data_IF_818490176529
#
_entry.id   IF_818490176529
#
_cell.length_a   1.000
_cell.length_b   1.000
_cell.length_c   1.000
_cell.angle_alpha   90.00
_cell.angle_beta   90.00
_cell.angle_gamma   90.00
#
_symmetry.space_group_name_H-M   'P 1'
#
loop_
_entity.id
_entity.type
_entity.pdbx_description
1 polymer ?
#
# COMPACT_ATOMS: atom_id res chain seq x y z
N UNK A 1 -13.08 13.58 7.17
CA UNK A 1 -12.54 12.83 8.02
C UNK A 1 -11.82 11.71 6.85
N UNK A 2 -10.43 11.41 7.23
CA UNK A 2 -9.73 10.72 6.21
C UNK A 2 -9.69 8.94 6.52
N UNK A 3 -9.08 8.26 5.95
CA UNK A 3 -9.01 6.46 6.57
C UNK A 3 -7.29 6.82 7.50
N UNK A 4 -7.29 6.01 8.39
CA UNK A 4 -5.92 5.59 8.95
C UNK A 4 -5.71 4.32 9.39
N UNK A 5 -4.58 3.98 9.36
CA UNK A 5 -3.61 2.73 9.05
C UNK A 5 -2.65 3.09 10.01
N UNK A 6 -2.88 2.72 11.56
CA UNK A 6 -1.69 2.43 12.65
C UNK A 6 -0.85 1.40 12.46
N UNK A 7 0.32 2.13 12.41
CA UNK A 7 1.48 1.36 12.03
C UNK A 7 1.64 -0.10 11.94
N UNK A 8 1.38 -0.50 13.69
CA UNK A 8 0.93 -1.63 14.48
C UNK A 8 0.72 -2.77 13.62
N UNK A 9 -0.45 -2.49 12.62
CA UNK A 9 -1.07 -3.49 11.82
C UNK A 9 -0.77 -3.82 10.83
N UNK A 10 0.60 -2.84 10.37
CA UNK A 10 1.97 -3.20 9.10
C UNK A 10 2.36 -4.06 9.20
N UNK A 11 2.16 -5.16 8.38
CA UNK A 11 3.06 -6.55 8.69
C UNK A 11 3.94 -6.26 7.51
N UNK A 12 4.39 -5.80 6.80
CA UNK A 12 4.88 -5.63 5.75
C UNK A 12 4.60 -4.78 4.46
N UNK A 13 5.61 -4.05 3.82
CA UNK A 13 5.30 -3.11 2.94
C UNK A 13 6.73 -3.77 1.68
N UNK A 14 6.12 -3.24 0.25
CA UNK A 14 6.70 -3.62 -0.73
C UNK A 14 6.63 -2.48 -1.75
N UNK A 15 7.54 -1.87 -2.94
CA UNK A 15 7.88 -0.97 -3.89
C UNK A 15 7.23 -1.50 -4.55
N UNK A 16 5.97 -0.56 -5.86
CA UNK A 16 5.62 -1.28 -6.46
C UNK A 16 5.98 0.12 -7.62
N UNK A 17 6.49 -0.80 -9.16
CA UNK A 17 6.85 0.11 -10.46
C UNK A 17 5.27 0.50 -10.76
N UNK A 18 5.41 1.37 -11.99
CA UNK A 18 4.23 1.61 -12.75
C UNK A 18 3.04 0.20 -13.65
N UNK A 19 3.96 -0.53 -14.00
CA UNK A 19 3.11 -1.97 -14.57
C UNK A 19 2.72 -2.96 -13.33
N UNK A 20 3.51 -2.55 -12.39
CA UNK A 20 3.48 -3.58 -11.27
C UNK A 20 1.78 -2.73 -10.63
N UNK A 21 2.16 -1.81 -10.28
CA UNK A 21 0.53 -0.81 -9.64
C UNK A 21 -0.68 -1.11 -10.46
N UNK A 22 -0.23 -0.88 -11.86
CA UNK A 22 -1.65 -1.39 -12.82
C UNK A 22 -2.10 -2.01 -12.33
N UNK A 23 -1.51 -3.72 -12.72
CA UNK A 23 -2.06 -4.75 -12.44
C UNK A 23 -2.99 -5.23 -11.15
N UNK A 24 -2.29 -4.57 -9.89
CA UNK A 24 -2.51 -4.91 -8.46
C UNK A 24 -3.77 -4.39 -8.03
N UNK A 25 -3.73 -2.69 -8.89
CA UNK A 25 -5.11 -1.92 -8.61
C UNK A 25 -6.09 -2.61 -10.09
N UNK A 26 -5.80 -3.13 -10.83
CA UNK A 26 -6.91 -3.52 -11.61
C UNK A 26 -7.06 -5.17 -11.77
N UNK A 27 -6.76 -5.64 -12.51
CA UNK A 27 -7.28 -7.32 -13.02
C UNK A 27 -6.59 -8.34 -11.75
N UNK A 28 -5.75 -7.44 -11.07
CA UNK A 28 -5.02 -8.93 -10.04
C UNK A 28 -5.35 -8.32 -8.73
N UNK A 29 -5.89 -7.19 -8.40
CA UNK A 29 -6.66 -6.60 -7.23
C UNK A 29 -7.81 -7.23 -6.33
N UNK A 30 -7.82 -7.19 -4.93
CA UNK A 30 -8.62 -8.14 -3.92
C UNK A 30 -9.70 -6.70 -3.71
N UNK A 31 -10.82 -6.66 -3.59
CA UNK A 31 -11.67 -5.44 -4.39
C UNK A 31 -12.14 -5.20 -2.60
N UNK A 32 -11.26 -5.98 -1.39
CA UNK A 32 -11.83 -5.32 -0.30
C UNK A 32 -10.45 -4.99 0.17
N UNK A 33 -9.38 -4.67 -0.96
CA UNK A 33 -8.15 -4.10 -0.13
C UNK A 33 -8.61 -2.39 -0.43
N UNK A 34 -7.52 -1.30 0.48
CA UNK A 34 -8.09 -0.09 0.43
C UNK A 34 -6.58 0.43 -0.66
N UNK A 35 -7.40 1.34 -1.76
CA UNK A 35 -6.72 1.62 -2.80
C UNK A 35 -6.51 3.31 -2.98
N UNK A 36 -5.44 3.88 -3.24
CA UNK A 36 -5.24 5.42 -2.94
C UNK A 36 -4.21 5.94 -3.89
N UNK A 37 -4.62 5.66 -5.34
CA UNK A 37 -4.11 6.18 -6.27
C UNK A 37 -3.66 7.32 -7.05
N UNK A 38 -2.92 8.20 -7.41
CA UNK A 38 -2.98 8.78 -8.14
C UNK A 38 -2.75 8.70 -9.67
N UNK A 39 -3.76 8.72 -10.64
CA UNK A 39 -3.25 8.28 -12.04
C UNK A 39 -2.01 9.03 -13.02
N UNK A 40 -1.34 10.00 -12.16
CA UNK A 40 -0.54 10.76 -12.72
C UNK A 40 1.10 10.10 -12.40
N UNK A 41 0.96 9.53 -10.85
CA UNK A 41 2.07 8.48 -10.43
C UNK A 41 2.44 7.41 -10.95
N UNK A 42 3.07 6.95 -11.29
CA UNK A 42 3.00 5.72 -11.67
C UNK A 42 3.21 4.71 -10.75
N UNK A 43 4.75 4.95 -9.79
CA UNK A 43 4.88 4.09 -8.63
C UNK A 43 4.28 4.08 -7.28
N UNK A 44 3.95 3.37 -6.47
CA UNK A 44 3.17 3.16 -5.56
C UNK A 44 4.01 2.31 -4.63
N UNK A 45 3.68 1.67 -3.16
CA UNK A 45 3.72 1.11 -2.17
C UNK A 45 2.24 0.33 -1.75
N UNK A 46 2.63 -1.01 -1.92
CA UNK A 46 1.87 -1.80 -0.57
C UNK A 46 2.20 -2.21 0.19
N UNK A 47 0.90 -1.95 1.81
CA UNK A 47 1.43 -2.28 2.84
C UNK A 47 0.25 -3.14 3.17
N UNK A 48 0.85 -4.62 4.06
CA UNK A 48 -0.25 -5.77 4.33
C UNK A 48 -0.70 -5.23 5.41
N UNK A 49 -1.62 -5.44 5.76
CA UNK A 49 -2.61 -5.35 6.89
C UNK A 49 -2.67 -6.29 7.61
N UNK A 50 -2.52 -6.26 9.28
CA UNK A 50 -2.95 -7.43 10.51
C UNK A 50 -4.00 -6.44 11.64
N UNK A 51 -4.78 -6.30 11.19
CA UNK A 51 -6.19 -5.75 11.84
C UNK A 51 -7.41 -7.10 11.94
N UNK A 52 -7.55 -7.57 13.73
CA UNK A 52 -7.82 -8.41 13.64
C UNK A 52 -9.61 -8.01 13.57
N UNK A 53 -9.60 -6.54 13.25
CA UNK A 53 -11.31 -5.64 13.33
C UNK A 53 -11.14 -5.41 12.25
N UNK A 54 -10.23 -5.30 11.11
CA UNK A 54 -11.04 -4.57 10.09
C UNK A 54 -10.19 -6.26 8.51
N UNK A 55 -11.13 -6.20 7.84
CA UNK A 55 -10.92 -7.12 6.76
C UNK A 55 -10.35 -7.00 6.04
N UNK A 56 -9.79 -5.36 5.58
CA UNK A 56 -8.70 -5.12 4.64
C UNK A 56 -7.26 -5.94 4.68
N UNK A 57 -7.23 -6.53 3.33
CA UNK A 57 -5.88 -7.20 3.58
C UNK A 57 -4.57 -6.22 3.62
N UNK A 58 -4.75 -5.08 2.25
CA UNK A 58 -3.72 -4.79 2.27
C UNK A 58 -4.29 -3.04 1.45
N UNK A 59 -3.49 -1.74 1.69
CA UNK A 59 -3.25 -1.10 1.24
C UNK A 59 -2.59 -0.46 0.18
N UNK A 60 -2.51 -0.24 -1.25
CA UNK A 60 -2.28 0.43 -2.17
C UNK A 60 -1.92 1.94 -1.90
N UNK A 61 -1.00 3.03 -2.26
CA UNK A 61 -1.10 4.15 -1.90
C UNK A 61 0.29 4.51 -3.19
N UNK A 62 0.00 5.62 -4.26
CA UNK A 62 1.14 6.21 -4.76
C UNK A 62 2.17 6.95 -4.47
N UNK A 63 3.28 6.78 -4.86
CA UNK A 63 4.43 7.64 -3.97
C UNK A 63 5.57 7.74 -5.24
N UNK A 64 6.06 8.75 -5.35
CA UNK A 64 7.32 9.14 -6.29
C UNK A 64 8.35 8.55 -5.50
N UNK A 65 8.91 7.80 -4.63
CA UNK A 65 9.60 7.71 -3.76
C UNK A 65 9.40 6.36 -3.02
N UNK A 66 8.95 5.23 -3.61
CA UNK A 66 8.11 4.16 -3.12
C UNK A 66 9.55 3.15 -2.29
N UNK A 67 10.71 2.78 -2.95
CA UNK A 67 11.79 2.29 -1.94
C UNK A 67 11.92 3.19 -0.85
N UNK A 68 11.93 4.25 -0.74
CA UNK A 68 12.07 5.12 0.52
C UNK A 68 11.33 4.54 1.62
N UNK A 69 9.89 4.99 1.16
CA UNK A 69 9.35 4.62 2.33
C UNK A 69 8.85 3.13 2.76
N UNK A 70 8.96 2.37 2.23
CA UNK A 70 9.58 1.02 2.46
C UNK A 70 10.89 1.06 3.31
N UNK A 71 11.83 1.78 3.17
CA UNK A 71 13.08 1.58 4.27
C UNK A 71 12.79 2.57 5.47
N UNK A 72 11.90 3.38 5.46
CA UNK A 72 11.44 4.34 6.71
C UNK A 72 10.74 3.74 7.13
N UNK A 73 9.78 2.50 6.76
CA UNK A 73 8.92 1.47 7.69
C UNK A 73 9.57 0.61 8.44
N UNK A 74 10.58 -0.07 7.27
CA UNK A 74 11.42 -0.73 8.10
C UNK A 74 12.43 -0.42 9.53
N UNK A 75 12.76 1.26 9.39
CA UNK A 75 13.49 1.65 10.54
C UNK A 75 12.44 1.82 11.25
N UNK A 76 11.41 2.03 11.40
CA UNK A 76 10.44 2.30 12.22
C UNK A 76 9.34 1.10 13.44
N UNK A 77 9.61 0.28 12.13
CA UNK A 77 9.39 -0.78 13.23
C UNK A 77 10.88 -1.61 14.53
#
# INVERSE_FOLDING_TARGET
RGAHLPLRYVSGAVALDGPTLRRVVGREGDPAAFVSIRPWIGPGVQFWVEDPDDPTPYWIVSSRRPDLVVQLLREAG
#
